data_IF_127739860347
#
_entry.id   IF_127739860347
#
_cell.length_a   1.000
_cell.length_b   1.000
_cell.length_c   1.000
_cell.angle_alpha   90.00
_cell.angle_beta   90.00
_cell.angle_gamma   90.00
#
_symmetry.space_group_name_H-M   'P 1'
#
loop_
_entity.id
_entity.type
_entity.pdbx_description
1 polymer ?
#
# COMPACT_ATOMS: atom_id res chain seq x y z
N UNK A 1 4.25 -17.10 22.43
CA UNK A 1 3.12 -15.87 22.30
C UNK A 1 2.30 -15.51 21.02
N UNK A 2 1.33 -15.61 21.49
CA UNK A 2 0.17 -15.73 20.26
C UNK A 2 -0.08 -14.07 20.40
N UNK A 3 -0.27 -13.46 19.48
CA UNK A 3 -0.49 -12.25 19.06
C UNK A 3 -1.86 -11.73 19.51
N UNK A 4 -3.13 -12.30 19.09
CA UNK A 4 -4.11 -12.24 19.90
C UNK A 4 -4.55 -12.31 21.75
N UNK A 5 -3.63 -12.88 21.97
CA UNK A 5 -3.51 -13.14 23.75
C UNK A 5 -2.95 -12.03 24.08
N UNK A 6 -1.86 -11.49 23.63
CA UNK A 6 -0.77 -10.26 23.61
C UNK A 6 -1.87 -9.06 23.67
N UNK A 7 -3.03 -9.23 22.78
CA UNK A 7 -3.70 -7.75 22.05
C UNK A 7 -5.10 -7.47 23.11
N UNK A 8 -5.49 -8.86 23.82
CA UNK A 8 -7.00 -9.40 24.34
C UNK A 8 -7.25 -8.11 25.04
N UNK A 9 -6.59 -7.95 25.76
CA UNK A 9 -7.03 -6.30 26.52
C UNK A 9 -6.77 -4.87 25.96
N UNK A 10 -6.15 -4.72 24.63
CA UNK A 10 -6.06 -3.25 24.02
C UNK A 10 -7.14 -2.62 23.64
N UNK A 11 -7.02 -1.77 24.05
CA UNK A 11 -8.29 -0.77 23.38
C UNK A 11 -8.03 0.74 22.60
N UNK A 12 -8.68 0.53 21.67
CA UNK A 12 -8.25 1.83 20.63
C UNK A 12 -7.80 1.79 19.23
N UNK A 13 -6.78 2.37 18.62
CA UNK A 13 -6.46 2.38 17.61
C UNK A 13 -5.35 1.63 17.02
N UNK A 14 -5.38 0.45 15.88
CA UNK A 14 -4.43 -0.38 15.74
C UNK A 14 -4.00 0.04 14.44
N UNK A 15 -2.68 0.38 13.84
CA UNK A 15 -2.36 0.41 12.83
C UNK A 15 -2.13 -1.37 11.86
N UNK A 16 -2.85 -1.52 11.17
CA UNK A 16 -2.82 -2.78 10.24
C UNK A 16 -2.87 -2.68 9.02
N UNK A 17 -2.26 -3.24 8.57
CA UNK A 17 -2.17 -3.57 6.88
C UNK A 17 -2.87 -4.51 5.89
N UNK A 18 -4.14 -4.74 6.66
CA UNK A 18 -5.62 -5.87 6.23
C UNK A 18 -4.67 -7.19 6.25
N UNK A 19 -4.01 -7.68 7.29
CA UNK A 19 -4.04 -9.28 6.85
C UNK A 19 -4.86 -10.00 7.83
N UNK A 20 -5.33 -10.36 6.45
CA UNK A 20 -6.79 -11.37 7.41
C UNK A 20 -6.92 -12.15 9.03
N UNK A 21 -5.61 -12.61 9.28
CA UNK A 21 -5.13 -12.80 10.23
C UNK A 21 -6.09 -12.02 11.83
N UNK A 22 -6.24 -10.88 11.69
CA UNK A 22 -6.94 -9.55 12.37
C UNK A 22 -7.84 -9.72 12.35
N UNK A 23 -8.69 -9.99 11.54
CA UNK A 23 -10.21 -9.83 11.29
C UNK A 23 -11.21 -9.71 12.81
N UNK A 24 -10.59 -10.91 13.56
CA UNK A 24 -11.79 -11.67 14.98
C UNK A 24 -10.77 -10.36 16.18
N UNK A 25 -9.48 -9.62 15.73
CA UNK A 25 -9.61 -8.70 16.63
C UNK A 25 -10.37 -7.60 16.67
N UNK A 26 -10.49 -7.42 15.57
CA UNK A 26 -11.29 -6.02 14.91
C UNK A 26 -12.95 -6.04 15.66
N UNK A 27 -13.42 -7.39 14.98
CA UNK A 27 -14.80 -7.84 14.93
C UNK A 27 -14.94 -8.22 16.74
N UNK A 28 -14.21 -8.01 17.75
CA UNK A 28 -14.22 -8.18 18.91
C UNK A 28 -14.90 -6.36 19.91
N UNK A 29 -14.26 -5.29 18.87
CA UNK A 29 -15.11 -4.71 19.35
C UNK A 29 -14.04 -3.89 20.06
N UNK A 30 -12.97 -4.47 20.93
CA UNK A 30 -11.71 -3.68 21.37
C UNK A 30 -11.12 -2.89 20.59
N UNK A 31 -10.43 -3.25 19.54
CA UNK A 31 -9.96 -2.52 18.51
C UNK A 31 -10.36 -2.02 17.61
N UNK A 32 -10.07 -1.23 17.20
CA UNK A 32 -10.31 0.02 15.80
C UNK A 32 -9.44 -0.50 15.02
N UNK A 33 -9.67 -0.52 13.57
CA UNK A 33 -8.29 -0.62 12.54
C UNK A 33 -7.73 0.58 12.45
N UNK A 34 -7.31 0.95 11.46
CA UNK A 34 -6.35 2.05 11.15
C UNK A 34 -5.25 1.64 10.17
N UNK A 35 -5.62 2.04 8.75
CA UNK A 35 -4.94 1.47 7.45
C UNK A 35 -3.28 1.74 7.53
N UNK A 36 -2.25 1.29 7.84
CA UNK A 36 -0.98 1.15 7.52
C UNK A 36 -0.51 1.70 6.34
N UNK A 37 -0.37 3.91 6.74
CA UNK A 37 0.39 4.26 5.13
C UNK A 37 1.75 3.77 4.46
N UNK A 38 2.44 2.61 5.64
CA UNK A 38 3.53 2.42 4.98
C UNK A 38 3.35 1.50 3.32
N UNK A 39 2.29 0.49 4.21
CA UNK A 39 2.05 -0.76 3.38
C UNK A 39 1.34 -0.10 2.46
N UNK A 40 0.44 1.08 1.90
CA UNK A 40 -0.39 1.17 1.13
C UNK A 40 0.04 1.49 -0.29
N UNK A 41 2.04 2.78 0.66
CA UNK A 41 2.82 3.16 -0.39
C UNK A 41 3.31 1.95 -0.84
N UNK A 42 4.15 1.21 -0.14
CA UNK A 42 4.43 0.20 -0.94
C UNK A 42 3.70 -0.86 -2.30
N UNK A 43 2.60 -0.78 -1.27
CA UNK A 43 1.62 -1.48 -2.74
C UNK A 43 1.63 -0.77 -4.29
N UNK A 44 0.99 0.35 -3.85
CA UNK A 44 1.11 1.20 -5.04
C UNK A 44 2.50 1.60 -5.77
N UNK A 45 3.93 1.02 -5.26
CA UNK A 45 5.07 1.34 -5.86
C UNK A 45 5.19 -0.16 -6.66
N UNK A 46 4.45 -1.23 -6.12
CA UNK A 46 5.01 -2.75 -6.63
C UNK A 46 3.70 -2.54 -7.61
N UNK A 47 2.53 -2.00 -7.86
CA UNK A 47 1.28 -2.09 -9.07
C UNK A 47 2.52 -1.16 -10.32
N UNK A 48 2.92 -0.19 -9.54
CA UNK A 48 3.34 0.56 -10.57
C UNK A 48 4.63 0.37 -11.23
N UNK A 49 5.70 -0.56 -10.47
CA UNK A 49 6.62 -1.37 -11.04
C UNK A 49 5.92 -2.38 -11.84
N UNK A 50 5.03 -2.93 -11.51
CA UNK A 50 4.64 -3.96 -12.41
C UNK A 50 3.73 -3.95 -13.70
N UNK A 51 2.99 -2.75 -13.81
CA UNK A 51 2.30 -2.13 -14.97
C UNK A 51 3.11 -1.04 -15.95
N UNK A 52 4.19 -0.76 -15.33
CA UNK A 52 5.11 0.93 -16.08
C UNK A 52 4.42 1.81 -15.68
N UNK A 53 4.30 2.99 -16.41
CA UNK A 53 3.56 4.30 -16.00
C UNK A 53 3.42 4.51 -17.72
N UNK A 54 1.96 4.84 -18.27
CA UNK A 54 1.28 5.00 -19.23
C UNK A 54 2.14 6.33 -19.52
N UNK A 55 2.19 7.23 -18.27
CA UNK A 55 2.74 8.57 -18.26
C UNK A 55 4.03 8.87 -18.66
N UNK A 56 4.70 8.10 -18.18
CA UNK A 56 6.43 8.17 -18.56
C UNK A 56 6.53 7.68 -19.58
N UNK A 57 5.65 6.90 -20.32
CA UNK A 57 5.89 7.17 -21.95
C UNK A 57 5.37 7.64 -22.95
N UNK A 58 5.15 8.92 -22.31
CA UNK A 58 5.28 10.18 -23.50
C UNK A 58 7.19 10.62 -23.51
N UNK A 59 7.42 9.26 -24.33
CA UNK A 59 8.68 9.82 -24.75
C UNK A 59 8.67 11.61 -25.62
N UNK A 60 9.19 12.54 -25.01
CA UNK A 60 9.46 13.74 -25.76
C UNK A 60 10.14 13.74 -27.24
N UNK A 61 8.74 13.53 -28.21
CA UNK A 61 9.20 13.41 -29.60
C UNK A 61 9.19 15.06 -29.77
N UNK A 62 10.41 15.78 -29.49
CA UNK A 62 11.14 16.91 -30.30
C UNK A 62 11.78 15.96 -31.11
N UNK A 63 11.28 16.58 -32.20
CA UNK A 63 11.79 16.76 -33.69
C UNK A 63 13.31 17.28 -33.71
N UNK A 64 14.37 16.79 -33.74
CA UNK A 64 15.37 17.98 -34.25
C UNK A 64 15.16 17.88 -35.58
N UNK A 65 15.18 19.61 -36.32
CA UNK A 65 15.06 18.81 -37.55
C UNK A 65 16.51 19.39 -38.55
N UNK A 66 17.70 19.24 -37.80
CA UNK A 66 19.30 18.80 -38.54
C UNK A 66 18.90 17.26 -39.68
N UNK A 67 18.23 16.43 -39.75
CA UNK A 67 18.76 15.65 -40.57
C UNK A 67 17.65 15.29 -41.71
N UNK A 68 17.92 16.01 -43.01
CA UNK A 68 17.69 16.23 -44.03
C UNK A 68 18.76 16.94 -44.92
N UNK A 69 19.84 16.02 -45.17
CA UNK A 69 20.80 16.45 -46.30
C UNK A 69 20.72 15.90 -47.11
#
# INVERSE_FOLDING_TARGET
MHPRDHLARYRGWMHADGYAGFEDLYRSGGIREFACVAHIRRKFVDIHRSQGSPIADFKRQATDPEDQS
#
